data_IF_472968584523
#
_entry.id   IF_472968584523
#
_cell.length_a   1.000
_cell.length_b   1.000
_cell.length_c   1.000
_cell.angle_alpha   90.00
_cell.angle_beta   90.00
_cell.angle_gamma   90.00
#
_symmetry.space_group_name_H-M   'P 1'
#
loop_
_entity.id
_entity.type
_entity.pdbx_description
1 polymer ?
#
# COMPACT_ATOMS: atom_id res chain seq x y z
N UNK A 1 6.34 21.09 5.02
CA UNK A 1 4.81 20.34 5.77
C UNK A 1 4.52 18.85 5.21
N UNK A 2 5.27 17.98 6.67
CA UNK A 2 4.81 16.45 5.93
C UNK A 2 3.71 16.05 6.17
N UNK A 3 2.82 15.70 5.09
CA UNK A 3 1.55 15.01 5.29
C UNK A 3 1.15 14.00 6.27
N UNK A 4 0.46 13.96 6.96
CA UNK A 4 -0.40 13.02 7.99
C UNK A 4 -0.72 11.82 7.58
N UNK A 5 -0.38 11.58 6.24
CA UNK A 5 -0.42 10.06 5.07
C UNK A 5 -0.18 9.17 5.78
N UNK A 6 0.28 8.76 6.86
CA UNK A 6 0.58 7.11 7.34
C UNK A 6 0.31 7.20 9.00
N UNK A 7 -0.47 5.89 9.55
CA UNK A 7 -0.53 5.84 11.03
C UNK A 7 -0.37 4.83 11.08
N UNK A 8 -0.03 4.23 12.23
CA UNK A 8 0.49 2.86 12.64
C UNK A 8 0.28 2.89 14.33
N UNK A 9 -0.11 1.65 14.42
CA UNK A 9 -0.35 1.17 15.51
C UNK A 9 0.15 0.02 16.45
N UNK A 10 1.15 0.26 17.02
CA UNK A 10 2.37 -1.03 17.63
C UNK A 10 1.57 -1.58 18.39
N UNK A 11 0.17 -1.90 19.05
CA UNK A 11 -0.54 -2.83 19.65
C UNK A 11 -1.32 -3.77 18.36
N UNK A 12 -1.39 -3.28 17.20
CA UNK A 12 -2.56 -3.37 16.07
C UNK A 12 -1.47 -5.52 16.33
N UNK A 13 -2.13 -6.48 15.66
CA UNK A 13 -1.69 -7.71 15.43
C UNK A 13 -0.90 -7.62 14.12
N UNK A 14 -0.90 -6.41 12.98
CA UNK A 14 -0.19 -6.54 12.11
C UNK A 14 1.66 -6.17 12.47
N UNK A 15 2.52 -6.47 12.22
CA UNK A 15 3.58 -5.91 12.39
C UNK A 15 4.36 -4.48 12.33
N UNK A 16 4.80 -3.69 12.72
CA UNK A 16 4.51 -2.58 12.25
C UNK A 16 5.84 -1.99 11.32
N UNK A 17 6.28 -2.93 10.39
CA UNK A 17 6.89 -2.99 9.21
C UNK A 17 6.33 -2.86 8.36
N UNK A 18 5.51 -3.92 8.19
CA UNK A 18 4.24 -4.21 7.38
C UNK A 18 2.84 -3.20 7.64
N UNK A 19 2.30 -2.80 8.32
CA UNK A 19 1.74 -1.19 8.60
C UNK A 19 2.39 0.06 7.88
N UNK A 20 3.56 -0.11 7.62
CA UNK A 20 4.11 1.01 6.82
C UNK A 20 4.07 0.83 5.36
N UNK A 21 4.43 -0.71 5.39
CA UNK A 21 4.69 -1.27 3.23
C UNK A 21 2.84 -1.10 3.26
N UNK A 22 2.28 -1.25 4.10
CA UNK A 22 0.80 -1.80 3.32
C UNK A 22 0.31 0.19 3.26
N UNK A 23 0.35 0.62 4.36
CA UNK A 23 0.41 1.93 4.20
C UNK A 23 0.93 3.10 2.60
N UNK A 24 2.17 2.57 2.68
CA UNK A 24 2.72 3.33 1.62
C UNK A 24 2.27 2.60 0.25
N UNK A 25 1.77 1.65 0.24
CA UNK A 25 1.40 0.77 -1.23
C UNK A 25 -0.58 1.42 -1.09
N UNK A 26 -0.96 1.19 -0.07
CA UNK A 26 -2.34 2.18 -0.22
C UNK A 26 -2.16 3.28 -0.45
N UNK A 27 -1.46 4.57 0.00
CA UNK A 27 -1.40 6.28 -0.95
C UNK A 27 -1.05 5.67 -2.08
N UNK A 28 -0.32 4.95 -2.70
CA UNK A 28 0.25 4.83 -4.12
C UNK A 28 -1.44 4.28 -4.95
N UNK A 29 -2.15 3.53 -4.62
CA UNK A 29 -3.49 2.99 -5.02
C UNK A 29 -4.23 4.26 -5.20
N UNK A 30 -3.88 4.69 -3.86
CA UNK A 30 -4.93 6.03 -3.59
C UNK A 30 -4.59 7.10 -4.60
N UNK A 31 -3.57 7.22 -5.36
CA UNK A 31 -2.77 8.31 -5.97
C UNK A 31 -2.49 9.65 -4.84
N UNK A 32 -2.34 9.53 -3.78
CA UNK A 32 -1.47 10.46 -2.91
C UNK A 32 -0.36 10.44 -3.08
N UNK A 33 0.27 9.07 -3.07
CA UNK A 33 1.73 9.44 -3.66
C UNK A 33 1.64 9.17 -4.92
N UNK A 34 2.10 9.87 -6.36
CA UNK A 34 2.73 9.80 -7.55
C UNK A 34 3.96 8.96 -7.96
N UNK A 35 3.90 8.46 -9.10
CA UNK A 35 5.20 7.44 -9.16
C UNK A 35 6.44 9.37 -9.83
N UNK A 36 7.47 8.76 -8.94
CA UNK A 36 8.24 10.13 -8.91
C UNK A 36 8.61 10.81 -7.56
N UNK A 37 7.69 10.98 -6.93
CA UNK A 37 7.32 11.42 -5.99
C UNK A 37 8.44 10.87 -4.88
N UNK A 38 8.92 11.90 -3.99
CA UNK A 38 10.26 11.74 -2.87
C UNK A 38 9.86 11.41 -1.68
N UNK A 39 10.25 10.03 -1.42
CA UNK A 39 9.76 9.67 0.15
C UNK A 39 11.01 10.31 1.15
N UNK A 40 10.28 10.51 2.62
CA UNK A 40 11.05 10.70 3.64
C UNK A 40 12.66 9.65 3.74
N UNK A 41 13.42 9.91 3.90
CA UNK A 41 14.48 9.36 4.48
C UNK A 41 13.61 8.33 5.66
N UNK A 42 14.34 7.40 5.35
CA UNK A 42 14.22 6.01 6.62
C UNK A 42 14.23 6.69 7.93
N UNK A 43 15.47 7.54 8.18
CA UNK A 43 15.31 8.59 9.49
C UNK A 43 14.47 9.53 9.69
N UNK A 44 13.94 10.16 8.62
CA UNK A 44 12.95 11.08 8.62
C UNK A 44 11.90 10.44 9.28
N UNK A 45 11.09 9.13 8.43
CA UNK A 45 9.98 8.62 8.65
C UNK A 45 10.08 7.98 9.69
N UNK A 46 11.39 7.45 10.58
CA UNK A 46 11.62 7.13 11.78
C UNK A 46 11.20 7.78 12.95
N UNK A 47 11.75 9.46 12.79
CA UNK A 47 11.70 10.45 13.27
C UNK A 47 10.30 10.92 13.80
N UNK A 48 9.86 11.06 12.46
CA UNK A 48 8.04 11.23 12.51
C UNK A 48 7.27 10.40 12.84
N UNK A 49 7.18 8.91 12.55
CA UNK A 49 7.05 7.61 13.45
C UNK A 49 6.64 7.68 14.62
N UNK A 50 7.81 7.97 15.31
CA UNK A 50 8.18 7.68 16.49
C UNK A 50 8.81 6.00 16.61
N UNK A 51 9.19 5.31 15.41
CA UNK A 51 9.73 3.82 15.56
C UNK A 51 10.87 4.10 14.90
N UNK A 52 11.46 2.24 15.37
CA UNK A 52 12.76 1.93 15.37
C UNK A 52 12.91 2.28 13.91
N UNK A 53 14.32 2.79 13.52
CA UNK A 53 14.64 2.80 12.11
C UNK A 53 15.21 1.60 11.24
N UNK A 54 15.59 0.90 12.00
CA UNK A 54 15.49 -0.66 11.73
C UNK A 54 14.12 -1.18 11.10
N UNK A 55 13.10 -0.85 11.86
CA UNK A 55 11.79 -1.04 11.43
C UNK A 55 11.31 -0.91 10.06
N UNK A 56 11.73 0.96 9.65
CA UNK A 56 11.49 1.63 8.55
C UNK A 56 12.17 1.17 7.74
N UNK A 57 13.77 0.61 8.05
CA UNK A 57 14.52 0.23 6.58
C UNK A 57 14.35 -1.07 6.23
N UNK A 58 13.24 -2.12 7.04
CA UNK A 58 12.85 -3.42 6.79
C UNK A 58 11.52 -2.96 5.71
N UNK A 59 10.92 -1.75 6.30
CA UNK A 59 9.77 -1.50 5.18
C UNK A 59 10.20 -1.22 3.81
N UNK A 60 11.43 -0.59 3.89
CA UNK A 60 11.81 -0.01 2.56
C UNK A 60 12.38 -0.88 1.66
N UNK A 61 13.10 -1.59 2.52
CA UNK A 61 13.52 -3.27 1.45
C UNK A 61 12.58 -4.05 0.77
N UNK A 62 11.33 -4.02 1.85
CA UNK A 62 10.35 -4.81 1.07
C UNK A 62 9.20 -4.22 -0.03
N UNK A 63 9.24 -2.56 0.05
CA UNK A 63 8.56 -1.72 -1.17
C UNK A 63 9.27 -1.63 -2.31
N UNK A 64 10.75 -1.46 -2.18
CA UNK A 64 11.74 -1.73 -2.53
C UNK A 64 11.72 -3.19 -3.46
N UNK A 65 11.66 -4.28 -3.09
CA UNK A 65 11.64 -5.64 -3.41
C UNK A 65 10.17 -5.86 -4.35
N UNK A 66 9.16 -5.05 -3.73
CA UNK A 66 7.86 -5.12 -4.15
C UNK A 66 7.60 -4.13 -5.37
N UNK A 67 8.91 -3.57 -5.71
CA UNK A 67 8.92 -2.83 -6.99
C UNK A 67 8.27 -1.26 -6.92
N UNK A 68 7.67 -0.74 -5.63
CA UNK A 68 6.40 0.39 -5.18
C UNK A 68 7.68 1.44 -4.80
N UNK A 69 9.21 1.69 -4.81
CA UNK A 69 9.51 2.23 -4.50
C UNK A 69 10.87 2.46 -5.25
N UNK A 70 11.86 3.09 -5.26
CA UNK A 70 12.85 2.96 -5.71
C UNK A 70 14.33 4.13 -5.60
N UNK A 71 15.27 3.23 -4.47
CA UNK A 71 16.16 4.16 -4.13
C UNK A 71 17.50 4.21 -5.37
N UNK A 72 17.33 6.03 -5.65
CA UNK A 72 18.41 6.47 -6.43
C UNK A 72 19.58 6.90 -5.57
N UNK A 73 21.02 6.34 -5.40
CA UNK A 73 21.78 6.71 -4.82
C UNK A 73 22.49 7.82 -4.99
N UNK A 74 22.55 8.66 -3.49
CA UNK A 74 23.17 10.08 -3.77
C UNK A 74 21.45 11.15 -3.71
N UNK A 75 20.39 10.66 -4.27
CA UNK A 75 19.49 11.32 -4.59
C UNK A 75 18.31 11.26 -3.28
N UNK A 76 18.13 9.89 -2.70
CA UNK A 76 16.85 9.57 -2.27
C UNK A 76 16.18 8.80 -2.72
N UNK A 77 14.89 8.43 -1.73
CA UNK A 77 13.79 6.95 -2.32
C UNK A 77 12.64 7.79 -3.04
N UNK A 78 12.06 6.82 -3.97
CA UNK A 78 11.32 7.73 -4.78
C UNK A 78 10.01 6.32 -5.15
N UNK A 79 8.78 7.40 -5.13
CA UNK A 79 8.21 6.01 -5.87
C UNK A 79 8.38 5.93 -7.42
N UNK A 80 8.24 4.04 -7.49
CA UNK A 80 8.23 4.24 -9.04
C UNK A 80 7.73 4.06 -9.70
N UNK A 81 7.99 3.94 -10.82
CA UNK A 81 7.22 4.43 -12.36
C UNK A 81 6.60 3.11 -12.16
N UNK A 82 5.05 2.95 -12.98
CA UNK A 82 4.44 2.33 -12.95
C UNK A 82 5.14 0.92 -14.32
N UNK A 83 4.34 -0.23 -14.24
CA UNK A 83 5.18 -0.84 -15.20
C UNK A 83 5.93 -1.93 -14.43
N UNK A 84 6.41 -1.87 -13.76
CA UNK A 84 7.75 -2.40 -13.40
C UNK A 84 7.19 -3.27 -12.33
N UNK A 85 6.81 -4.98 -13.07
CA UNK A 85 6.71 -5.66 -12.02
C UNK A 85 7.63 -6.15 -10.99
N UNK A 86 6.74 -6.91 -9.86
CA UNK A 86 8.12 -7.50 -8.76
C UNK A 86 8.65 -8.88 -9.21
N UNK A 87 9.50 -9.29 -8.92
CA UNK A 87 10.26 -10.79 -9.37
C UNK A 87 9.25 -11.82 -8.97
N UNK A 88 8.37 -12.07 -8.25
CA UNK A 88 7.38 -12.71 -7.75
C UNK A 88 6.10 -12.41 -8.23
N UNK A 89 5.88 -11.97 -9.23
CA UNK A 89 4.08 -11.49 -9.73
C UNK A 89 3.49 -12.70 -9.94
N UNK A 90 3.75 -13.89 -10.63
CA UNK A 90 3.17 -14.83 -11.09
C UNK A 90 2.71 -15.53 -9.55
N UNK A 91 3.59 -15.73 -8.52
CA UNK A 91 3.03 -16.47 -7.38
C UNK A 91 1.99 -15.48 -6.45
N UNK A 92 1.83 -14.47 -6.99
CA UNK A 92 1.38 -13.09 -6.31
C UNK A 92 0.15 -13.24 -6.75
N UNK A 93 0.04 -13.33 -8.11
CA UNK A 93 -1.48 -13.30 -9.10
C UNK A 93 -2.06 -13.89 -8.79
N UNK A 94 -1.80 -15.67 -8.42
CA UNK A 94 -1.85 -16.49 -8.24
C UNK A 94 -2.62 -16.70 -6.74
N UNK A 95 -2.43 -16.00 -5.60
CA UNK A 95 -2.67 -16.34 -4.32
C UNK A 95 -3.87 -14.90 -4.71
N UNK A 96 -3.93 -14.30 -5.23
CA UNK A 96 -4.55 -13.02 -5.66
C UNK A 96 -6.18 -13.64 -6.03
N UNK A 97 -5.78 -14.28 -7.39
CA UNK A 97 -6.70 -15.25 -7.61
C UNK A 97 -7.75 -16.07 -6.62
N UNK A 98 -6.61 -16.84 -5.74
CA UNK A 98 -7.20 -17.55 -4.83
C UNK A 98 -8.06 -16.87 -3.65
N UNK A 99 -7.68 -15.72 -3.29
CA UNK A 99 -7.96 -15.11 -2.44
C UNK A 99 -9.27 -13.96 -3.21
N UNK A 100 -9.71 -14.00 -3.95
CA UNK A 100 -10.76 -13.37 -4.96
C UNK A 100 -11.81 -15.04 -5.21
N UNK A 101 -11.21 -15.94 -5.31
CA UNK A 101 -11.92 -17.50 -5.35
C UNK A 101 -12.64 -17.81 -3.94
N UNK A 102 -12.25 -17.29 -2.95
CA UNK A 102 -12.54 -17.71 -1.33
C UNK A 102 -13.30 -16.50 -0.89
N UNK A 103 -13.78 -15.57 -1.28
CA UNK A 103 -13.90 -14.15 -1.08
C UNK A 103 -15.43 -14.44 -1.84
N UNK A 104 -15.74 -14.85 -3.07
CA UNK A 104 -16.30 -15.36 -3.64
C UNK A 104 -17.68 -16.21 -2.94
N UNK A 105 -16.97 -17.30 -2.63
CA UNK A 105 -17.42 -18.30 -1.91
C UNK A 105 -18.26 -17.99 -0.13
N UNK A 106 -17.45 -17.13 0.38
CA UNK A 106 -18.14 -16.80 1.13
C UNK A 106 -19.42 -15.92 1.16
N UNK A 107 -19.03 -15.19 0.16
CA UNK A 107 -20.03 -13.93 -0.35
C UNK A 107 -21.63 -14.50 -0.67
N UNK A 108 -20.99 -16.18 -1.73
CA UNK A 108 -22.22 -16.73 -1.42
C UNK A 108 -23.21 -17.74 -0.77
N UNK A 109 -22.44 -17.90 0.25
CA UNK A 109 -23.39 -18.55 1.57
C UNK A 109 -23.67 -17.46 2.29
N UNK A 110 -22.92 -16.34 2.33
CA UNK A 110 -24.07 -15.16 3.06
C UNK A 110 -25.23 -14.63 1.77
N UNK A 111 -25.51 -15.29 1.00
CA UNK A 111 -26.64 -14.94 -0.04
C UNK A 111 -26.16 -13.88 -0.64
N UNK A 112 -24.94 -13.53 -0.92
CA UNK A 112 -25.14 -12.23 -1.87
C UNK A 112 -25.18 -12.32 -3.63
N UNK A 113 -25.93 -11.88 -4.34
CA UNK A 113 -26.03 -11.83 -5.71
C UNK A 113 -24.73 -11.40 -6.12
N UNK A 114 -23.92 -12.12 -7.81
CA UNK A 114 -22.93 -11.73 -8.36
C UNK A 114 -22.83 -10.09 -8.38
N UNK A 115 -24.21 -9.28 -8.96
CA UNK A 115 -23.44 -7.87 -9.09
C UNK A 115 -24.01 -7.04 -7.92
N UNK A 116 -24.10 -7.67 -6.48
CA UNK A 116 -23.40 -6.90 -5.36
C UNK A 116 -22.43 -6.90 -4.83
N UNK A 117 -21.71 -8.65 -5.01
CA UNK A 117 -20.72 -8.38 -4.93
C UNK A 117 -19.84 -7.78 -5.74
N UNK A 118 -20.40 -7.69 -7.18
CA UNK A 118 -19.06 -6.92 -7.94
C UNK A 118 -19.26 -4.79 -7.23
N UNK A 119 -20.18 -4.84 -7.07
CA UNK A 119 -20.46 -3.11 -6.25
C UNK A 119 -20.09 -3.54 -4.71
N UNK A 120 -19.61 -4.60 -4.64
CA UNK A 120 -18.43 -4.79 -3.17
C UNK A 120 -16.90 -4.28 -3.75
N UNK A 121 -16.59 -4.64 -4.45
CA UNK A 121 -15.60 -4.88 -5.03
C UNK A 121 -15.14 -3.42 -6.03
N UNK A 122 -16.18 -2.88 -6.52
CA UNK A 122 -15.74 -1.55 -7.19
C UNK A 122 -15.88 -0.42 -5.74
N UNK A 123 -16.76 -0.60 -5.04
CA UNK A 123 -16.58 0.33 -3.50
C UNK A 123 -15.25 0.23 -3.26
N UNK A 124 -15.05 -1.20 -3.21
CA UNK A 124 -13.60 -1.15 -1.73
C UNK A 124 -12.17 -0.44 -3.16
N UNK A 125 -12.60 -0.80 -4.41
CA UNK A 125 -11.43 0.15 -5.52
C UNK A 125 -11.52 1.50 -5.42
N UNK A 126 -12.69 2.22 -5.44
CA UNK A 126 -13.03 3.41 -5.48
C UNK A 126 -12.67 4.28 -4.40
N UNK A 127 -12.65 3.60 -2.96
CA UNK A 127 -12.60 4.10 -1.76
C UNK A 127 -11.07 3.57 -1.37
N UNK A 128 -10.11 3.16 -2.13
CA UNK A 128 -8.87 2.56 -2.60
C UNK A 128 -8.27 3.99 -3.58
N UNK A 129 -8.86 4.79 -4.61
CA UNK A 129 -8.69 5.38 -5.02
C UNK A 129 -9.65 7.12 -4.61
N UNK A 130 -10.36 6.97 -3.98
CA UNK A 130 -10.89 8.53 -3.31
C UNK A 130 -10.79 9.26 -2.91
N UNK A 131 -9.27 9.30 -2.35
CA UNK A 131 -9.19 10.31 -1.41
C UNK A 131 -8.12 11.31 -2.49
N UNK A 132 -9.08 11.60 -3.61
CA UNK A 132 -8.67 12.58 -4.44
C UNK A 132 -9.67 13.87 -3.96
N UNK A 133 -10.03 14.27 -2.78
CA UNK A 133 -11.47 14.83 -2.73
C UNK A 133 -11.58 15.66 -2.02
N UNK A 134 -10.34 15.97 -0.53
CA UNK A 134 -10.94 16.85 0.21
C UNK A 134 -9.64 17.40 0.90
N UNK A 135 -9.09 18.58 -0.37
CA UNK A 135 -8.48 19.70 0.07
C UNK A 135 -8.46 20.84 -1.32
N UNK A 136 -9.99 21.64 -1.76
CA UNK A 136 -10.20 22.33 -2.55
C UNK A 136 -11.34 23.05 -1.87
N UNK A 137 -11.70 23.54 -0.45
CA UNK A 137 -12.11 24.67 -0.47
C UNK A 137 -11.90 25.10 1.18
#
# INVERSE_FOLDING_TARGET
MMAVWLQVDPRSPTPVYQQIVDGIKGAVAAGWLKPGDRLPSVRDLAVSLAINHNTVAKAYQELERSRVIEVVRGRGTFVASPGQRPPDVEERIEKLRDSLRLAWIEAYHLGLAEDEFERMFRQARDAARGAEGKEEM
#
